data_IF_146776446582
#
_entry.id   IF_146776446582
#
_cell.length_a   1.000
_cell.length_b   1.000
_cell.length_c   1.000
_cell.angle_alpha   90.00
_cell.angle_beta   90.00
_cell.angle_gamma   90.00
#
_symmetry.space_group_name_H-M   'P 1'
#
loop_
_entity.id
_entity.type
_entity.pdbx_description
1 polymer ?
#
# COMPACT_ATOMS: atom_id res chain seq x y z
N UNK A 1 -1.47 13.72 6.92
CA UNK A 1 -2.66 14.05 5.97
C UNK A 1 -3.63 12.91 5.65
N UNK A 2 -4.92 13.34 5.61
CA UNK A 2 -5.82 12.01 5.39
C UNK A 2 -5.88 11.83 3.63
N UNK A 3 -5.12 12.52 3.02
CA UNK A 3 -4.89 11.86 1.45
C UNK A 3 -3.09 11.50 1.03
N UNK A 4 -2.78 11.34 2.40
CA UNK A 4 -1.52 9.89 1.96
C UNK A 4 -1.66 8.87 1.60
N UNK A 5 -0.99 8.84 0.36
CA UNK A 5 -0.77 7.37 -0.16
C UNK A 5 0.27 6.54 0.67
N UNK A 6 0.07 6.20 1.39
CA UNK A 6 0.50 5.26 2.58
C UNK A 6 1.54 3.93 1.75
N UNK A 7 1.28 3.72 0.86
CA UNK A 7 2.11 2.92 -0.05
C UNK A 7 2.94 3.36 -0.66
N UNK A 8 3.22 4.61 -0.77
CA UNK A 8 3.70 5.21 -1.53
C UNK A 8 5.63 6.02 -0.47
N UNK A 9 5.02 5.78 0.71
CA UNK A 9 5.67 6.79 2.00
C UNK A 9 7.18 5.92 1.37
N UNK A 10 8.38 6.67 1.34
CA UNK A 10 9.67 6.93 1.16
C UNK A 10 10.25 6.94 2.69
N UNK A 11 11.06 6.51 3.67
CA UNK A 11 11.95 7.31 4.70
C UNK A 11 13.52 7.22 4.14
N UNK A 12 14.27 8.08 4.76
CA UNK A 12 15.25 8.19 4.26
C UNK A 12 16.20 8.94 5.83
N UNK A 13 16.52 8.34 6.21
CA UNK A 13 17.55 9.20 7.31
C UNK A 13 18.95 9.42 7.33
N UNK A 14 18.95 10.84 7.03
CA UNK A 14 21.02 11.28 7.00
C UNK A 14 20.75 11.39 8.27
N UNK A 15 22.81 11.03 8.72
CA UNK A 15 23.39 10.78 9.63
C UNK A 15 23.16 11.74 10.64
N UNK A 16 23.73 13.26 9.70
CA UNK A 16 23.47 14.41 10.73
C UNK A 16 23.64 15.45 9.75
N UNK A 17 23.33 17.01 10.06
CA UNK A 17 23.51 17.85 9.23
C UNK A 17 25.31 17.76 9.20
N UNK A 18 25.87 17.45 9.28
CA UNK A 18 27.52 17.27 9.00
C UNK A 18 28.22 15.84 8.33
N UNK A 19 27.13 14.80 8.44
CA UNK A 19 27.72 13.55 8.25
C UNK A 19 26.47 13.08 6.66
N UNK A 20 25.94 13.56 5.55
CA UNK A 20 25.27 13.47 4.88
C UNK A 20 24.81 12.24 4.18
N UNK A 21 25.40 11.12 5.02
CA UNK A 21 25.28 9.65 4.77
C UNK A 21 23.85 9.53 4.72
N UNK A 22 22.59 9.08 3.98
CA UNK A 22 21.58 8.34 3.64
C UNK A 22 21.47 6.78 3.80
N UNK A 23 20.25 6.43 4.88
CA UNK A 23 20.07 5.24 5.03
C UNK A 23 18.62 5.11 4.57
N UNK A 24 17.71 4.38 3.89
CA UNK A 24 16.89 4.04 3.37
C UNK A 24 16.02 3.24 4.96
N UNK A 25 14.94 3.58 4.97
CA UNK A 25 14.51 2.32 6.47
C UNK A 25 12.96 2.29 5.55
N UNK A 26 12.65 0.55 5.62
CA UNK A 26 11.73 0.54 4.82
C UNK A 26 10.58 0.10 5.70
N UNK A 27 9.13 -0.17 5.33
CA UNK A 27 8.02 -0.04 6.29
C UNK A 27 8.16 -1.49 6.88
N UNK A 28 7.82 -1.80 8.11
CA UNK A 28 8.05 -3.10 8.62
C UNK A 28 6.43 -3.78 8.58
N UNK A 29 6.72 -4.78 8.02
CA UNK A 29 5.35 -5.75 7.62
C UNK A 29 5.28 -6.75 8.66
N UNK A 30 6.13 -7.56 9.18
CA UNK A 30 6.04 -8.33 10.40
C UNK A 30 7.21 -7.72 11.09
N UNK A 31 7.17 -8.32 12.99
CA UNK A 31 7.58 -7.75 14.17
C UNK A 31 8.75 -9.23 14.62
N UNK A 32 8.62 -10.67 13.29
CA UNK A 32 9.30 -12.10 14.06
C UNK A 32 10.63 -11.86 13.30
N UNK A 33 10.94 -11.08 12.23
CA UNK A 33 12.05 -11.30 11.61
C UNK A 33 13.18 -10.17 11.99
N UNK A 34 12.48 -9.30 12.56
CA UNK A 34 13.24 -7.81 13.15
C UNK A 34 14.58 -7.69 14.14
N UNK A 35 15.76 -7.48 13.55
CA UNK A 35 16.64 -7.22 14.75
C UNK A 35 17.05 -5.66 14.95
N UNK A 36 17.87 -5.57 15.90
CA UNK A 36 18.65 -4.50 16.33
C UNK A 36 19.40 -3.17 15.67
N UNK A 37 19.43 -4.06 14.14
CA UNK A 37 20.16 -3.20 13.22
C UNK A 37 19.13 -2.94 11.87
N UNK A 38 17.95 -3.58 12.24
CA UNK A 38 17.12 -3.59 11.44
C UNK A 38 16.35 -1.93 10.80
N UNK A 39 17.06 -1.72 9.51
CA UNK A 39 16.53 -0.44 8.86
C UNK A 39 15.01 -0.05 8.89
N UNK A 40 14.11 -0.21 9.72
CA UNK A 40 12.75 0.00 9.34
C UNK A 40 12.09 1.44 10.33
N UNK A 41 10.70 1.35 9.64
CA UNK A 41 9.73 2.58 10.23
C UNK A 41 8.63 1.61 10.40
N UNK A 42 7.99 1.87 11.54
CA UNK A 42 6.62 1.11 11.54
C UNK A 42 5.58 2.21 10.99
N UNK A 43 4.45 1.91 10.60
CA UNK A 43 3.23 2.79 10.50
C UNK A 43 1.77 2.87 10.83
N UNK A 44 1.38 3.57 11.64
CA UNK A 44 0.04 3.28 12.56
C UNK A 44 -0.97 4.60 12.31
N UNK A 45 -2.21 4.44 11.58
CA UNK A 45 -3.18 5.35 12.07
C UNK A 45 -3.58 5.72 13.12
N UNK A 46 -3.61 6.97 13.05
CA UNK A 46 -3.79 8.14 14.31
C UNK A 46 -5.31 8.54 14.21
N UNK A 47 -5.80 9.35 14.82
CA UNK A 47 -7.06 9.72 15.00
C UNK A 47 -7.60 10.94 13.50
N UNK A 48 -8.73 11.10 13.01
CA UNK A 48 -8.82 11.94 12.00
C UNK A 48 -7.87 11.88 10.44
N UNK A 49 -7.70 10.15 10.52
CA UNK A 49 -7.15 9.56 9.23
C UNK A 49 -5.72 10.15 8.97
N UNK A 50 -4.89 10.55 9.98
CA UNK A 50 -3.88 11.10 10.06
C UNK A 50 -2.57 9.76 10.17
N UNK A 51 -1.52 10.04 10.12
CA UNK A 51 -0.70 8.27 9.90
C UNK A 51 0.29 8.93 10.65
N UNK A 52 0.50 7.84 11.93
CA UNK A 52 2.01 8.22 12.76
C UNK A 52 3.15 7.47 11.96
N UNK A 53 4.26 7.67 12.20
CA UNK A 53 5.65 6.90 12.03
C UNK A 53 6.29 7.01 13.40
N UNK A 54 6.42 5.53 13.71
CA UNK A 54 7.52 5.15 14.56
C UNK A 54 8.92 4.52 14.04
N UNK A 55 9.89 4.75 15.01
CA UNK A 55 10.97 3.89 14.61
C UNK A 55 11.65 2.74 15.72
N UNK A 56 12.41 1.95 15.42
CA UNK A 56 13.23 1.18 16.49
C UNK A 56 13.62 1.55 17.06
N UNK A 57 13.30 0.52 18.52
CA UNK A 57 13.83 1.14 20.01
C UNK A 57 15.29 0.42 20.55
N UNK A 58 15.65 -0.12 19.37
CA UNK A 58 16.98 -0.64 19.34
C UNK A 58 17.02 -2.23 19.89
N UNK A 59 15.73 -2.75 20.03
CA UNK A 59 15.93 -4.57 20.12
C UNK A 59 15.50 -4.70 18.71
N UNK A 60 13.65 -4.25 18.78
CA UNK A 60 12.49 -4.42 17.54
C UNK A 60 13.33 -3.11 16.47
N UNK A 61 13.89 -3.20 15.74
CA UNK A 61 14.91 -2.34 14.67
C UNK A 61 15.63 -1.16 15.00
N UNK A 62 16.38 -0.83 14.07
CA UNK A 62 17.64 0.04 14.61
C UNK A 62 16.93 1.37 15.41
N UNK A 63 17.41 1.72 16.12
CA UNK A 63 17.34 2.70 16.84
C UNK A 63 17.70 4.14 16.40
N UNK A 64 16.93 5.46 16.31
CA UNK A 64 17.88 6.51 15.81
C UNK A 64 18.36 7.20 16.64
N UNK A 65 20.08 7.81 16.19
CA UNK A 65 20.43 8.52 17.33
C UNK A 65 20.36 10.18 16.91
N UNK A 66 21.08 11.07 17.82
CA UNK A 66 20.39 11.85 18.40
C UNK A 66 21.50 12.93 16.96
N UNK A 67 20.37 14.12 16.43
CA UNK A 67 21.02 14.55 15.43
C UNK A 67 20.57 14.08 14.05
N UNK A 68 20.08 12.94 14.02
CA UNK A 68 19.54 12.10 12.90
C UNK A 68 18.37 13.03 12.58
N UNK A 69 19.13 12.79 10.67
CA UNK A 69 17.64 14.07 10.37
C UNK A 69 16.78 13.04 9.33
N UNK A 70 15.02 13.40 9.46
CA UNK A 70 14.20 12.18 8.83
C UNK A 70 14.02 13.17 7.77
N UNK A 71 13.75 12.32 6.80
CA UNK A 71 13.22 12.76 5.22
C UNK A 71 12.34 11.87 5.36
N UNK A 72 10.93 12.36 5.20
CA UNK A 72 9.67 11.22 4.73
C UNK A 72 9.10 11.94 3.02
N UNK A 73 9.12 11.11 1.72
CA UNK A 73 8.49 11.81 1.20
C UNK A 73 6.73 10.50 0.73
N UNK A 74 6.45 10.78 0.43
CA UNK A 74 4.81 10.50 -0.06
C UNK A 74 4.15 11.55 -0.98
N UNK A 75 2.77 10.65 -1.99
CA UNK A 75 2.43 11.21 -2.67
C UNK A 75 0.68 11.72 -2.33
N UNK A 76 0.88 12.74 -2.56
CA UNK A 76 -0.93 13.13 -2.02
C UNK A 76 -1.91 12.97 -3.11
N UNK A 77 -2.59 11.92 -2.66
CA UNK A 77 -3.12 11.87 -3.74
C UNK A 77 -5.02 12.59 -3.68
N UNK A 78 -5.28 12.46 -5.02
CA UNK A 78 -7.21 13.17 -5.33
C UNK A 78 -8.24 12.00 -4.82
N UNK A 79 -7.83 11.01 -4.58
CA UNK A 79 -8.63 9.95 -4.29
C UNK A 79 -9.30 9.81 -5.78
N UNK A 80 -10.56 9.24 -5.71
CA UNK A 80 -11.45 9.15 -7.29
C UNK A 80 -11.77 10.60 -7.88
N UNK A 81 -11.01 12.10 -7.86
CA UNK A 81 -11.33 12.94 -8.39
C UNK A 81 -10.53 12.97 -9.12
N UNK A 82 -10.04 12.63 -9.76
CA UNK A 82 -8.84 12.21 -10.92
C UNK A 82 -9.49 11.26 -11.72
N UNK A 83 -10.28 10.40 -11.75
CA UNK A 83 -10.83 9.19 -12.13
C UNK A 83 -11.37 9.58 -13.79
N UNK A 84 -11.05 9.12 -15.07
CA UNK A 84 -11.66 9.91 -16.19
C UNK A 84 -10.85 11.11 -16.74
N UNK A 85 -9.67 11.49 -15.90
CA UNK A 85 -8.92 12.65 -17.18
C UNK A 85 -8.84 12.52 -18.41
N UNK A 86 -8.82 12.78 -19.07
CA UNK A 86 -8.36 12.47 -19.90
C UNK A 86 -7.28 13.17 -21.10
N UNK A 87 -7.59 14.55 -20.49
CA UNK A 87 -6.55 15.44 -21.12
C UNK A 87 -5.22 16.02 -19.75
N UNK A 88 -4.07 15.97 -20.55
CA UNK A 88 -3.13 16.40 -19.43
C UNK A 88 -2.05 17.70 -20.08
N UNK A 89 -1.47 18.84 -19.52
CA UNK A 89 -0.48 19.31 -19.68
C UNK A 89 0.58 19.58 -18.95
N UNK A 90 1.66 19.34 -19.99
CA UNK A 90 2.98 20.01 -19.12
C UNK A 90 2.99 21.01 -18.63
N UNK A 91 3.38 21.05 -16.95
CA UNK A 91 3.86 22.15 -16.11
C UNK A 91 5.62 22.28 -15.91
N UNK A 92 5.91 23.35 -16.41
CA UNK A 92 7.27 23.58 -16.85
C UNK A 92 8.04 22.26 -17.56
N UNK A 93 9.88 22.33 -17.28
CA UNK A 93 10.64 21.65 -18.65
C UNK A 93 10.73 20.43 -18.37
N UNK A 94 10.99 19.35 -19.00
CA UNK A 94 11.89 18.03 -18.62
C UNK A 94 12.67 18.34 -19.51
N UNK A 95 13.91 18.07 -18.21
CA UNK A 95 15.55 18.67 -19.00
C UNK A 95 15.59 19.33 -19.73
N UNK A 96 14.98 20.83 -19.58
CA UNK A 96 15.17 21.75 -20.47
C UNK A 96 14.38 22.04 -21.69
N UNK A 97 13.66 20.89 -21.98
CA UNK A 97 12.52 21.20 -23.21
C UNK A 97 11.19 21.37 -22.65
N UNK A 98 10.38 22.34 -23.38
CA UNK A 98 9.50 23.03 -22.80
C UNK A 98 8.56 22.57 -23.70
N UNK A 99 8.77 22.39 -25.38
CA UNK A 99 8.01 21.43 -26.75
C UNK A 99 7.47 20.36 -26.36
N UNK A 100 7.01 19.23 -25.46
CA UNK A 100 6.89 17.93 -25.62
C UNK A 100 5.62 18.07 -25.85
N UNK A 101 5.08 16.74 -26.57
CA UNK A 101 4.01 17.16 -26.80
C UNK A 101 3.10 15.69 -26.30
N UNK A 102 2.45 15.48 -25.41
CA UNK A 102 1.59 14.77 -24.54
C UNK A 102 0.49 13.95 -25.31
N UNK A 103 0.95 13.08 -25.38
CA UNK A 103 -0.30 11.90 -26.11
C UNK A 103 -0.89 10.89 -25.12
N UNK A 104 -2.00 10.92 -24.81
CA UNK A 104 -2.72 10.28 -23.39
C UNK A 104 -3.12 8.93 -23.98
N UNK A 105 -2.55 7.84 -23.50
CA UNK A 105 -2.90 6.52 -24.01
C UNK A 105 -4.63 6.06 -23.66
N UNK A 106 -4.63 6.58 -22.37
CA UNK A 106 -6.05 5.78 -21.38
C UNK A 106 -5.89 7.16 -20.33
N UNK A 107 -7.79 6.80 -20.26
CA UNK A 107 -7.77 7.64 -19.38
C UNK A 107 -7.62 7.76 -17.64
N UNK A 108 -7.11 8.33 -16.98
CA UNK A 108 -6.85 8.69 -15.18
C UNK A 108 -7.96 7.20 -14.47
N UNK A 109 -7.06 6.16 -13.99
CA UNK A 109 -7.96 5.35 -13.11
C UNK A 109 -7.21 5.05 -12.82
N UNK A 110 -7.47 3.94 -11.32
CA UNK A 110 -7.47 3.86 -9.95
C UNK A 110 -7.26 4.91 -8.54
N UNK A 111 -7.74 5.55 -8.89
CA UNK A 111 -8.25 6.12 -7.81
C UNK A 111 -9.65 5.76 -6.64
N UNK A 112 -9.07 5.71 -5.95
CA UNK A 112 -10.14 4.98 -4.93
C UNK A 112 -10.30 5.67 -3.50
N UNK A 113 -11.54 6.11 -3.04
CA UNK A 113 -11.33 6.20 -1.31
C UNK A 113 -11.33 5.48 -0.29
N UNK A 114 -10.64 5.98 0.59
CA UNK A 114 -10.60 4.93 1.69
C UNK A 114 -11.74 4.06 2.11
N UNK A 115 -11.46 2.73 2.01
CA UNK A 115 -12.34 1.48 2.79
C UNK A 115 -13.39 2.28 3.67
N UNK A 116 -14.16 2.20 3.44
CA UNK A 116 -15.55 2.17 4.62
C UNK A 116 -15.53 1.51 5.93
N UNK A 117 -15.77 2.34 7.49
CA UNK A 117 -16.25 1.22 8.37
C UNK A 117 -16.87 0.06 8.10
N UNK A 118 -18.20 0.31 7.79
CA UNK A 118 -18.44 -1.19 7.30
C UNK A 118 -18.38 -2.12 6.64
N UNK A 119 -17.62 -1.56 5.82
CA UNK A 119 -16.54 -3.01 4.75
C UNK A 119 -15.69 -3.03 5.97
N UNK A 120 -14.69 -2.27 6.44
CA UNK A 120 -13.97 -3.05 7.51
C UNK A 120 -14.79 -3.92 8.37
N UNK A 121 -15.86 -3.72 9.10
CA UNK A 121 -16.52 -4.65 9.72
C UNK A 121 -16.67 -5.60 9.54
N UNK A 122 -17.07 -5.62 8.36
CA UNK A 122 -17.42 -6.79 7.63
C UNK A 122 -16.50 -7.87 6.79
N UNK A 123 -15.14 -7.65 6.74
CA UNK A 123 -14.25 -7.98 6.21
C UNK A 123 -13.02 -8.40 7.34
N UNK A 124 -12.85 -7.87 8.21
CA UNK A 124 -12.20 -8.19 9.51
C UNK A 124 -11.71 -9.60 9.44
N UNK A 125 -13.15 -10.00 10.29
CA UNK A 125 -13.10 -11.13 11.52
C UNK A 125 -12.74 -12.03 10.26
N UNK A 126 -13.03 -11.94 8.51
CA UNK A 126 -12.60 -12.96 7.50
C UNK A 126 -10.84 -13.11 7.52
N UNK A 127 -10.62 -11.78 7.34
CA UNK A 127 -8.94 -11.47 7.18
C UNK A 127 -8.76 -12.39 8.64
N UNK A 128 -9.08 -12.08 10.10
CA UNK A 128 -8.13 -12.47 10.96
C UNK A 128 -8.03 -14.10 10.65
N UNK A 129 -9.47 -14.50 10.59
CA UNK A 129 -9.41 -15.79 10.51
C UNK A 129 -8.84 -16.68 9.56
N UNK A 130 -8.48 -15.88 8.45
CA UNK A 130 -7.37 -16.46 7.42
C UNK A 130 -6.49 -16.78 7.86
N UNK A 131 -5.86 -15.84 8.71
CA UNK A 131 -4.34 -15.79 9.46
C UNK A 131 -3.74 -15.95 7.76
N UNK A 132 -3.46 -15.16 7.21
CA UNK A 132 -2.53 -14.69 6.57
C UNK A 132 -2.51 -16.45 5.10
N UNK A 133 -3.24 -17.18 5.36
CA UNK A 133 -3.52 -18.66 4.26
C UNK A 133 -4.83 -18.38 3.58
N UNK A 134 -4.75 -18.96 2.58
CA UNK A 134 -5.58 -19.32 1.63
C UNK A 134 -6.19 -20.89 1.55
N UNK A 135 -7.57 -21.08 2.34
CA UNK A 135 -7.65 -22.73 2.63
C UNK A 135 -9.03 -23.11 2.04
N UNK A 136 -9.75 -21.95 2.66
CA UNK A 136 -11.29 -22.28 2.47
C UNK A 136 -11.79 -20.85 1.42
N UNK A 137 -12.96 -21.70 0.43
CA UNK A 137 -13.39 -20.38 -0.37
C UNK A 137 -13.42 -18.83 0.02
N UNK A 138 -13.50 -18.73 1.30
CA UNK A 138 -13.54 -17.23 2.16
C UNK A 138 -12.32 -16.65 2.61
N UNK A 139 -11.58 -17.32 2.44
CA UNK A 139 -10.52 -17.00 2.49
C UNK A 139 -9.51 -16.73 1.33
N UNK A 140 -9.91 -17.35 0.43
CA UNK A 140 -9.26 -16.98 -1.03
C UNK A 140 -9.86 -15.42 -1.22
N UNK A 141 -11.33 -15.06 -1.47
CA UNK A 141 -12.27 -13.98 -1.07
C UNK A 141 -11.77 -12.77 -0.38
N UNK A 142 -11.52 -13.35 1.16
CA UNK A 142 -10.76 -12.34 1.96
C UNK A 142 -8.90 -11.83 1.12
N UNK A 143 -8.60 -13.08 0.65
CA UNK A 143 -6.81 -12.51 0.38
C UNK A 143 -6.95 -12.06 -1.11
N UNK A 144 -7.91 -11.93 -1.75
CA UNK A 144 -8.22 -11.02 -3.09
C UNK A 144 -8.75 -9.89 -3.24
N UNK A 145 -9.69 -9.34 -1.97
CA UNK A 145 -9.94 -8.12 -1.56
C UNK A 145 -8.88 -7.34 -0.60
N UNK A 146 -7.92 -8.23 0.15
CA UNK A 146 -6.72 -7.41 0.88
C UNK A 146 -5.86 -6.95 -0.49
N UNK A 147 -5.51 -7.78 -1.35
CA UNK A 147 -4.59 -7.62 -2.12
C UNK A 147 -5.18 -6.93 -4.04
N UNK A 148 -6.16 -6.47 -4.02
CA UNK A 148 -6.90 -6.12 -5.04
C UNK A 148 -8.59 -5.47 -4.07
N UNK A 149 -8.07 -4.27 -3.23
CA UNK A 149 -8.66 -3.65 -2.63
C UNK A 149 -10.13 -2.75 -3.53
N UNK A 150 -10.13 -2.58 -4.77
CA UNK A 150 -10.46 -2.05 -5.63
C UNK A 150 -12.05 -2.90 -6.37
N UNK A 151 -11.44 -4.64 -5.96
CA UNK A 151 -12.66 -5.33 -6.70
C UNK A 151 -13.89 -4.87 -5.89
N UNK A 152 -14.89 -4.66 -7.04
CA UNK A 152 -16.42 -4.68 -6.39
C UNK A 152 -17.23 -6.34 -6.04
N UNK A 153 -16.44 -7.07 -6.72
CA UNK A 153 -16.96 -8.70 -6.62
C UNK A 153 -15.85 -9.14 -6.26
N UNK A 154 -16.12 -10.19 -5.71
CA UNK A 154 -14.92 -11.84 -5.74
C UNK A 154 -15.49 -13.11 -5.38
N UNK A 155 -15.80 -13.75 -6.56
CA UNK A 155 -16.23 -15.59 -6.23
C UNK A 155 -15.18 -16.24 -6.54
N UNK A 156 -15.28 -17.30 -5.44
CA UNK A 156 -14.10 -18.17 -5.44
C UNK A 156 -14.85 -19.62 -5.40
N UNK A 157 -14.64 -20.79 -6.18
CA UNK A 157 -14.62 -22.01 -5.88
C UNK A 157 -13.49 -23.39 -6.37
N UNK A 158 -14.10 -24.28 -5.68
CA UNK A 158 -12.78 -25.41 -5.48
C UNK A 158 -13.25 -26.12 -7.20
N UNK A 159 -12.10 -26.67 -7.90
CA UNK A 159 -12.52 -26.70 -9.12
C UNK A 159 -13.31 -28.61 -9.22
N UNK A 160 -13.58 -28.95 -8.11
CA UNK A 160 -14.62 -30.20 -7.92
C UNK A 160 -15.83 -29.45 -8.30
N UNK A 161 -16.33 -28.20 -8.14
CA UNK A 161 -17.38 -27.84 -8.63
C UNK A 161 -17.57 -27.64 -9.54
N UNK A 162 -16.75 -27.74 -10.51
CA UNK A 162 -16.88 -27.46 -11.78
C UNK A 162 -17.26 -28.74 -13.19
N UNK A 163 -18.13 -27.95 -13.96
CA UNK A 163 -18.93 -28.81 -14.92
C UNK A 163 -17.82 -30.11 -15.51
N UNK A 164 -16.67 -29.72 -15.58
CA UNK A 164 -16.19 -30.99 -15.89
C UNK A 164 -14.49 -31.08 -14.59
N UNK A 165 -15.12 -31.71 -13.33
CA UNK A 165 -14.02 -31.13 -12.55
C UNK A 165 -12.67 -31.95 -12.21
N UNK A 166 -11.62 -30.57 -11.92
CA UNK A 166 -10.15 -30.77 -11.77
C UNK A 166 -10.39 -30.41 -10.31
N UNK A 167 -9.82 -31.62 -9.76
CA UNK A 167 -9.54 -31.72 -8.08
C UNK A 167 -8.17 -31.08 -8.06
N UNK A 168 -7.66 -30.02 -6.78
CA UNK A 168 -6.54 -29.39 -6.85
C UNK A 168 -6.24 -27.93 -7.41
N UNK A 169 -7.63 -27.55 -7.89
CA UNK A 169 -7.57 -26.20 -8.22
C UNK A 169 -8.75 -25.35 -7.81
N UNK A 170 -8.22 -24.16 -8.18
CA UNK A 170 -9.26 -23.04 -7.31
C UNK A 170 -9.55 -22.60 -7.86
N UNK A 171 -11.08 -21.43 -8.66
CA UNK A 171 -11.25 -20.59 -9.67
C UNK A 171 -11.80 -19.38 -8.98
N UNK A 172 -10.95 -18.27 -9.51
CA UNK A 172 -11.43 -17.17 -8.77
C UNK A 172 -11.73 -16.22 -9.58
N UNK A 173 -13.49 -15.55 -9.35
CA UNK A 173 -13.51 -14.71 -10.56
C UNK A 173 -13.50 -12.84 -9.74
N UNK A 174 -13.36 -12.29 -10.24
CA UNK A 174 -13.37 -10.94 -9.81
C UNK A 174 -14.08 -9.94 -10.59
N UNK A 175 -14.37 -9.36 -10.37
CA UNK A 175 -15.21 -8.00 -10.91
C UNK A 175 -14.59 -6.67 -10.46
N UNK A 176 -13.73 -6.10 -11.44
CA UNK A 176 -13.15 -4.71 -10.92
C UNK A 176 -13.95 -3.78 -10.13
#
# INVERSE_FOLDING_TARGET
SDRADTTTIKCVIQNSASDTTQNTYTLATSITELDSTSKVFFLQEAEDGQYEIYFGDGVIGKKLDDGNIINISYVVTNKTEANAASSFALSGSISGFTDITLTVNSNAQGGADPESLQSIKFNAPNVYASQDRAVTVEDYKAKVKQLYANSQSVSAWGGEDAETPFYGRVYISILP
#
